data_IF_430481627051
#
_entry.id   IF_430481627051
#
_cell.length_a   1.000
_cell.length_b   1.000
_cell.length_c   1.000
_cell.angle_alpha   90.00
_cell.angle_beta   90.00
_cell.angle_gamma   90.00
#
_symmetry.space_group_name_H-M   'P 1'
#
loop_
_entity.id
_entity.type
_entity.pdbx_description
1 polymer ?
#
# COMPACT_ATOMS: atom_id res chain seq x y z
N UNK A 1 10.09 16.79 4.19
CA UNK A 1 8.09 16.93 3.32
C UNK A 1 7.74 17.76 2.96
N UNK A 2 6.69 17.36 1.54
CA UNK A 2 6.25 18.06 0.97
C UNK A 2 5.03 18.17 1.24
N UNK A 3 3.90 19.53 1.85
CA UNK A 3 2.48 19.28 1.57
C UNK A 3 2.06 19.63 0.51
N UNK A 4 2.45 19.94 -0.57
CA UNK A 4 1.80 19.66 -1.76
C UNK A 4 1.41 18.41 -2.40
N UNK A 5 2.14 17.19 -2.05
CA UNK A 5 1.45 15.55 -2.10
C UNK A 5 0.04 15.08 -1.76
N UNK A 6 -0.36 15.31 -0.30
CA UNK A 6 -1.79 15.12 0.46
C UNK A 6 -2.44 16.15 -0.02
N UNK A 7 -1.82 17.56 -0.65
CA UNK A 7 -3.23 17.84 -0.81
C UNK A 7 -3.87 17.56 -2.57
N UNK A 8 -2.72 17.27 -3.03
CA UNK A 8 -3.23 17.24 -4.52
C UNK A 8 -3.80 15.41 -4.56
N UNK A 9 -3.68 14.75 -3.77
CA UNK A 9 -4.39 13.52 -3.37
C UNK A 9 -5.41 13.80 -2.86
N UNK A 10 -5.80 14.66 -2.07
CA UNK A 10 -7.04 15.75 -1.54
C UNK A 10 -8.08 15.68 -2.43
N UNK A 11 -7.56 16.26 -3.32
CA UNK A 11 -8.18 17.28 -5.16
C UNK A 11 -8.87 15.72 -5.80
N UNK A 12 -7.84 14.90 -5.52
CA UNK A 12 -8.02 13.44 -6.09
C UNK A 12 -9.32 13.00 -5.89
N UNK A 13 -9.42 13.00 -4.27
CA UNK A 13 -10.54 11.96 -3.67
C UNK A 13 -11.58 12.97 -3.66
N UNK A 14 -12.06 14.46 -4.18
CA UNK A 14 -12.92 15.27 -4.09
C UNK A 14 -13.22 15.87 -2.79
N UNK A 15 -12.09 16.02 -2.23
CA UNK A 15 -12.04 17.01 -0.62
C UNK A 15 -11.12 17.96 -0.85
N UNK A 16 -12.51 19.16 -1.03
CA UNK A 16 -11.82 20.72 -1.03
C UNK A 16 -10.64 21.24 -0.34
N UNK A 17 -9.86 22.04 -0.85
CA UNK A 17 -8.56 22.19 0.23
C UNK A 17 -9.01 23.18 1.70
N UNK A 18 -10.32 23.42 1.67
CA UNK A 18 -10.56 24.43 3.07
C UNK A 18 -11.16 22.93 4.10
N UNK A 19 -11.45 21.72 3.58
CA UNK A 19 -11.82 20.58 3.87
C UNK A 19 -10.60 19.96 4.63
N UNK A 20 -9.60 19.58 3.94
CA UNK A 20 -8.46 18.92 3.99
C UNK A 20 -7.83 19.52 5.04
N UNK A 21 -7.83 21.35 5.17
CA UNK A 21 -6.98 21.90 6.17
C UNK A 21 -7.82 21.76 7.68
N UNK A 22 -8.80 21.71 7.22
CA UNK A 22 -10.16 20.72 8.82
C UNK A 22 -9.82 19.43 9.65
N UNK A 23 -9.20 19.01 8.82
CA UNK A 23 -9.06 17.75 9.02
C UNK A 23 -8.01 16.81 9.54
N UNK A 24 -8.10 16.70 11.16
CA UNK A 24 -6.67 15.93 11.52
C UNK A 24 -5.80 14.70 11.04
N UNK A 25 -4.48 14.65 11.33
CA UNK A 25 -3.65 13.50 10.86
C UNK A 25 -4.23 11.74 10.84
N UNK A 26 -4.97 11.67 11.98
CA UNK A 26 -5.67 10.62 11.76
C UNK A 26 -6.70 10.56 11.38
N UNK A 27 -7.51 11.24 10.61
CA UNK A 27 -8.53 11.29 9.59
C UNK A 27 -8.15 11.37 8.34
N UNK A 28 -7.06 12.10 7.93
CA UNK A 28 -6.31 11.86 7.03
C UNK A 28 -5.60 10.73 6.60
N UNK A 29 -4.92 10.29 7.56
CA UNK A 29 -4.00 9.35 7.19
C UNK A 29 -5.27 7.74 7.20
N UNK A 30 -6.84 7.81 7.83
CA UNK A 30 -7.86 6.64 7.66
C UNK A 30 -8.15 6.49 6.56
N UNK A 31 -8.28 8.03 5.43
CA UNK A 31 -8.84 7.80 4.69
C UNK A 31 -7.82 7.76 3.72
N UNK A 32 -6.35 7.48 4.22
CA UNK A 32 -5.22 7.25 2.61
C UNK A 32 -4.77 6.03 3.05
N UNK A 33 -4.20 5.77 4.47
CA UNK A 33 -3.61 4.26 4.23
C UNK A 33 -4.04 3.25 3.71
N UNK A 34 -4.08 2.94 2.73
CA UNK A 34 -4.10 1.65 2.28
C UNK A 34 -4.07 0.48 2.76
N UNK A 35 -4.97 -0.64 3.03
CA UNK A 35 -4.69 -1.34 4.13
C UNK A 35 -3.14 -2.37 4.07
N UNK A 36 -2.84 -2.30 5.22
CA UNK A 36 -1.70 -3.18 5.11
C UNK A 36 -1.69 -4.25 3.96
N UNK A 37 -1.16 -4.15 3.29
CA UNK A 37 -1.20 -5.66 2.12
C UNK A 37 -0.56 -6.63 3.05
N UNK A 38 -1.18 -8.03 3.22
CA UNK A 38 -0.95 -8.91 4.09
C UNK A 38 0.49 -9.03 3.74
N UNK A 39 1.66 -8.79 4.59
CA UNK A 39 2.84 -9.17 4.57
C UNK A 39 2.91 -10.34 4.21
N UNK A 40 3.96 -10.70 3.09
CA UNK A 40 4.72 -11.99 3.00
C UNK A 40 5.07 -12.67 3.97
N UNK A 41 4.93 -13.62 4.94
CA UNK A 41 5.32 -14.50 5.67
C UNK A 41 6.10 -15.29 5.32
N UNK A 42 7.05 -15.62 6.56
CA UNK A 42 7.80 -16.98 6.20
C UNK A 42 7.33 -17.98 5.69
N UNK A 43 6.15 -19.00 6.32
CA UNK A 43 5.53 -19.44 5.71
C UNK A 43 4.87 -19.60 4.45
N UNK A 44 4.34 -18.10 4.38
CA UNK A 44 3.51 -18.11 3.07
C UNK A 44 4.57 -17.80 2.13
N UNK A 45 5.47 -17.46 2.26
CA UNK A 45 6.75 -17.74 1.22
C UNK A 45 7.38 -19.38 1.07
N UNK A 46 6.96 -19.75 2.05
CA UNK A 46 7.64 -21.82 1.95
C UNK A 46 6.91 -22.36 1.08
N UNK A 47 5.32 -21.48 1.11
CA UNK A 47 4.00 -22.32 0.49
C UNK A 47 4.05 -21.75 -0.82
N UNK A 48 4.53 -20.98 -1.53
CA UNK A 48 4.70 -20.27 -2.89
C UNK A 48 5.75 -21.12 -3.26
N UNK A 49 7.03 -21.09 -2.65
CA UNK A 49 8.35 -22.30 -3.22
C UNK A 49 7.78 -23.49 -3.45
N UNK A 50 6.64 -24.21 -2.66
CA UNK A 50 6.71 -25.54 -2.60
C UNK A 50 5.61 -25.62 -3.41
N UNK A 51 4.82 -24.94 -3.71
CA UNK A 51 3.74 -25.05 -5.19
C UNK A 51 4.15 -24.41 -6.26
N UNK A 52 5.45 -23.89 -6.67
CA UNK A 52 6.14 -23.33 -7.84
C UNK A 52 7.61 -23.79 -7.75
N UNK A 53 7.93 -25.00 -7.55
CA UNK A 53 9.11 -25.45 -8.13
C UNK A 53 10.03 -25.19 -8.72
N UNK A 54 11.21 -24.44 -9.14
CA UNK A 54 12.11 -23.90 -10.08
C UNK A 54 12.28 -25.46 -10.85
N UNK A 55 12.29 -25.02 -12.07
CA UNK A 55 12.60 -26.26 -13.29
C UNK A 55 14.00 -26.03 -13.39
N UNK A 56 14.58 -27.17 -12.91
CA UNK A 56 16.25 -27.81 -13.14
C UNK A 56 16.34 -27.73 -14.69
N UNK A 57 16.99 -26.95 -15.17
CA UNK A 57 17.58 -26.70 -16.73
C UNK A 57 18.44 -27.97 -17.20
N UNK A 58 19.09 -28.79 -16.16
CA UNK A 58 20.27 -29.31 -16.55
C UNK A 58 19.85 -30.76 -16.09
N UNK A 59 18.79 -31.05 -16.36
CA UNK A 59 18.08 -32.94 -16.49
C UNK A 59 17.86 -33.07 -17.92
N UNK A 60 18.48 -32.73 -18.54
CA UNK A 60 18.53 -33.57 -20.25
C UNK A 60 19.90 -33.51 -20.86
#
# INVERSE_FOLDING_TARGET
>A
MSWSEPLRLAVRLGIPPEAFWRLSLREWRALTETPPAPVLTRPGLSALIARYPDEDPHEL
#
